data_IF_828983611089
#
_entry.id   IF_828983611089
#
_cell.length_a   1.000
_cell.length_b   1.000
_cell.length_c   1.000
_cell.angle_alpha   90.00
_cell.angle_beta   90.00
_cell.angle_gamma   90.00
#
_symmetry.space_group_name_H-M   'P 1'
#
loop_
_entity.id
_entity.type
_entity.pdbx_description
1 polymer ?
#
# COMPACT_ATOMS: atom_id res chain seq x y z
N UNK A 1 15.44 -26.43 9.88
CA UNK A 1 15.04 -27.24 8.27
C UNK A 1 15.00 -26.06 7.24
N UNK A 2 16.14 -26.42 6.69
CA UNK A 2 15.93 -25.40 5.20
C UNK A 2 15.04 -25.61 4.76
N UNK A 3 14.15 -24.39 3.94
CA UNK A 3 13.06 -24.81 3.32
C UNK A 3 13.52 -24.99 1.76
N UNK A 4 13.11 -26.11 1.40
CA UNK A 4 13.31 -26.03 -0.70
C UNK A 4 12.62 -25.48 -0.80
N UNK A 5 13.07 -24.67 -2.14
CA UNK A 5 12.97 -24.03 -3.23
C UNK A 5 11.49 -24.20 -3.82
N UNK A 6 11.06 -25.63 -3.50
CA UNK A 6 9.35 -25.90 -4.22
C UNK A 6 8.66 -25.84 -3.26
N UNK A 7 8.53 -25.69 -2.16
CA UNK A 7 7.73 -25.77 -1.12
C UNK A 7 6.37 -24.88 -1.40
N UNK A 8 7.02 -23.43 -1.84
CA UNK A 8 5.80 -22.82 -2.89
C UNK A 8 4.48 -23.63 -3.59
N UNK A 9 5.46 -24.78 -4.08
CA UNK A 9 4.45 -25.78 -5.24
C UNK A 9 4.35 -27.08 -4.90
N UNK A 10 4.52 -27.37 -3.52
CA UNK A 10 4.47 -28.49 -3.11
C UNK A 10 3.75 -28.70 -1.34
N UNK A 11 3.63 -27.96 -0.56
CA UNK A 11 2.84 -27.69 0.57
C UNK A 11 1.39 -27.51 0.87
N UNK A 12 0.38 -27.87 1.49
CA UNK A 12 -0.78 -27.66 1.11
C UNK A 12 -1.53 -25.98 0.94
N UNK A 13 -2.36 -25.40 -0.24
CA UNK A 13 -2.10 -23.84 -0.40
C UNK A 13 -3.20 -23.34 1.02
N UNK A 14 -3.82 -24.21 1.68
CA UNK A 14 -4.49 -23.30 2.78
C UNK A 14 -3.34 -23.40 4.01
N UNK A 15 -2.62 -24.34 4.15
CA UNK A 15 -1.31 -23.59 5.25
C UNK A 15 -0.53 -22.84 4.72
N UNK A 16 -0.04 -22.80 3.29
CA UNK A 16 1.03 -21.42 2.66
C UNK A 16 -0.15 -20.63 2.69
N UNK A 17 -0.84 -19.99 2.88
CA UNK A 17 -1.61 -18.53 2.55
C UNK A 17 -1.49 -18.23 4.36
N UNK A 18 -2.15 -19.31 5.33
CA UNK A 18 -2.02 -18.44 6.48
C UNK A 18 -0.58 -18.20 7.10
N UNK A 19 0.44 -19.08 6.26
CA UNK A 19 2.04 -18.65 6.75
C UNK A 19 2.71 -17.46 6.13
N UNK A 20 1.88 -16.95 5.18
CA UNK A 20 2.63 -16.10 4.44
C UNK A 20 1.44 -14.62 4.82
N UNK A 21 0.24 -14.96 4.83
CA UNK A 21 -0.82 -13.80 4.88
C UNK A 21 -1.04 -13.57 7.01
N UNK A 22 -0.30 -14.00 7.49
CA UNK A 22 -0.67 -13.47 8.58
C UNK A 22 0.66 -12.63 9.20
N UNK A 23 2.08 -13.24 8.60
CA UNK A 23 3.11 -12.34 8.71
C UNK A 23 2.71 -10.89 7.87
N UNK A 24 2.35 -11.17 6.93
CA UNK A 24 2.05 -9.82 6.30
C UNK A 24 1.12 -9.17 6.64
N UNK A 25 -0.18 -9.44 6.87
CA UNK A 25 -1.18 -9.12 7.81
C UNK A 25 -0.51 -7.95 8.83
N UNK A 26 0.02 -8.77 9.90
CA UNK A 26 0.83 -8.25 11.07
C UNK A 26 1.79 -7.26 10.78
N UNK A 27 2.62 -7.22 9.51
CA UNK A 27 3.50 -5.94 9.19
C UNK A 27 2.80 -4.77 8.96
N UNK A 28 1.26 -5.07 8.64
CA UNK A 28 0.74 -3.75 7.68
C UNK A 28 0.29 -3.21 8.97
N UNK A 29 -0.43 -3.85 10.11
CA UNK A 29 -0.55 -3.72 11.43
C UNK A 29 0.61 -2.82 12.43
N UNK A 30 1.59 -3.53 12.09
CA UNK A 30 2.46 -2.84 12.72
C UNK A 30 3.30 -1.48 12.23
N UNK A 31 3.24 -1.03 11.05
CA UNK A 31 3.01 -0.35 10.18
C UNK A 31 2.17 0.89 10.27
N UNK A 32 1.07 0.73 10.73
CA UNK A 32 0.14 1.43 10.91
C UNK A 32 0.40 2.08 12.15
N UNK A 33 0.64 1.19 13.35
CA UNK A 33 0.45 1.31 14.87
C UNK A 33 1.83 2.19 15.15
N UNK A 34 2.93 2.29 14.19
CA UNK A 34 4.08 2.55 14.76
C UNK A 34 3.89 4.39 13.95
N UNK A 35 3.14 4.40 13.09
CA UNK A 35 3.11 5.83 12.33
C UNK A 35 1.73 6.35 13.62
N UNK A 36 0.92 5.57 14.17
CA UNK A 36 0.28 6.21 14.91
C UNK A 36 1.10 6.72 16.15
N UNK A 37 2.22 6.26 16.73
CA UNK A 37 3.08 6.55 18.01
C UNK A 37 3.31 7.38 17.62
N UNK A 38 4.28 7.88 16.50
CA UNK A 38 5.47 8.86 15.81
C UNK A 38 4.77 9.97 16.16
N UNK A 39 3.35 10.03 15.66
CA UNK A 39 2.31 11.69 15.50
C UNK A 39 2.45 11.93 16.91
N UNK A 40 2.06 10.79 17.61
CA UNK A 40 1.44 11.25 19.03
C UNK A 40 2.46 11.69 19.52
N UNK A 41 4.11 11.33 19.37
CA UNK A 41 5.35 12.46 20.00
C UNK A 41 5.11 13.44 19.43
N UNK A 42 5.57 13.73 18.11
CA UNK A 42 5.47 14.99 17.55
C UNK A 42 4.59 16.01 18.05
N UNK A 43 2.92 15.33 18.52
CA UNK A 43 1.89 15.85 18.69
C UNK A 43 2.37 16.38 20.49
N UNK A 44 3.02 16.18 20.97
CA UNK A 44 3.77 16.21 22.34
C UNK A 44 4.85 17.30 22.20
N UNK A 45 5.48 17.90 21.48
CA UNK A 45 6.66 18.32 21.49
C UNK A 45 6.37 19.65 21.99
N UNK A 46 6.28 20.60 23.14
CA UNK A 46 6.51 21.17 24.91
C UNK A 46 6.45 22.56 23.79
N UNK A 47 5.47 23.40 23.86
CA UNK A 47 5.14 24.84 23.53
C UNK A 47 5.10 24.74 21.42
N UNK A 48 4.97 23.29 21.15
CA UNK A 48 5.29 23.66 19.26
C UNK A 48 4.43 22.27 18.82
N UNK A 49 4.10 21.71 19.82
CA UNK A 49 3.55 20.30 19.18
C UNK A 49 2.44 20.15 17.97
N UNK A 50 1.37 21.37 17.82
CA UNK A 50 0.07 21.33 17.20
C UNK A 50 0.71 22.00 15.68
N UNK A 51 2.06 22.78 16.04
CA UNK A 51 2.24 23.03 14.71
C UNK A 51 3.35 22.56 13.76
N UNK A 52 4.47 21.77 14.52
CA UNK A 52 5.16 20.82 14.58
C UNK A 52 3.99 19.23 13.68
N UNK A 53 2.95 18.76 14.30
CA UNK A 53 2.27 18.13 13.51
C UNK A 53 1.45 18.24 12.36
N UNK A 54 1.28 19.62 12.55
CA UNK A 54 0.45 20.06 11.22
C UNK A 54 1.61 20.07 10.22
N UNK A 55 3.04 20.09 10.44
CA UNK A 55 3.73 20.57 9.74
C UNK A 55 4.04 19.22 8.89
N UNK A 56 4.38 18.41 9.83
CA UNK A 56 4.66 16.63 9.61
C UNK A 56 3.88 16.32 8.18
N UNK A 57 2.46 16.81 8.98
CA UNK A 57 0.98 16.63 8.27
C UNK A 57 1.01 16.76 6.56
N UNK A 58 1.77 17.98 6.31
CA UNK A 58 2.24 18.41 5.27
C UNK A 58 2.92 17.78 4.08
N UNK A 59 3.81 17.37 4.56
CA UNK A 59 4.95 16.07 4.23
C UNK A 59 4.52 14.68 3.70
N UNK A 60 3.07 14.52 4.42
CA UNK A 60 2.71 13.04 4.02
C UNK A 60 2.61 12.84 2.66
N UNK A 61 2.00 13.71 1.73
CA UNK A 61 1.99 13.70 0.03
C UNK A 61 3.31 13.14 -0.09
N UNK A 62 3.96 14.15 0.17
CA UNK A 62 5.63 13.90 -0.38
C UNK A 62 6.20 12.25 -0.16
N UNK A 63 6.13 11.90 1.19
CA UNK A 63 6.12 10.62 1.71
C UNK A 63 5.68 9.96 0.68
N UNK A 64 3.74 10.08 0.50
CA UNK A 64 3.49 8.90 -0.09
C UNK A 64 4.06 8.87 -1.99
N UNK A 65 4.86 9.65 -2.12
CA UNK A 65 5.04 10.01 -3.65
C UNK A 65 6.38 8.85 -3.58
N UNK A 66 7.67 9.01 -2.66
CA UNK A 66 8.39 8.18 -2.05
C UNK A 66 8.07 7.02 -2.15
N UNK A 67 6.67 6.06 -1.86
CA UNK A 67 6.70 5.27 -1.27
C UNK A 67 5.59 4.64 -2.38
N UNK A 68 5.23 4.91 -3.41
CA UNK A 68 4.31 4.93 -4.42
C UNK A 68 5.27 4.29 -5.51
N UNK A 69 6.74 5.30 -5.76
CA UNK A 69 8.03 5.02 -6.65
C UNK A 69 8.74 3.59 -5.80
N UNK A 70 8.87 2.86 -4.66
CA UNK A 70 9.29 2.11 -4.06
C UNK A 70 8.14 0.75 -4.79
N UNK A 71 6.75 1.12 -4.35
CA UNK A 71 6.01 0.28 -4.97
C UNK A 71 5.72 0.05 -6.59
N UNK A 72 6.00 0.91 -7.22
CA UNK A 72 6.30 0.55 -8.72
C UNK A 72 7.11 -0.26 -8.97
N UNK A 73 8.52 -0.27 -8.60
CA UNK A 73 9.47 -1.33 -8.90
C UNK A 73 9.29 -2.48 -7.99
N UNK A 74 9.13 -2.46 -7.05
CA UNK A 74 9.23 -3.74 -5.57
C UNK A 74 7.64 -4.77 -6.29
N UNK A 75 6.74 -3.86 -6.50
CA UNK A 75 5.62 -4.87 -6.09
C UNK A 75 5.29 -5.59 -7.76
N UNK A 76 6.09 -4.64 -8.88
CA UNK A 76 5.91 -4.68 -10.08
C UNK A 76 7.09 -6.16 -10.26
N UNK A 77 8.28 -6.07 -9.95
CA UNK A 77 9.83 -7.01 -10.08
C UNK A 77 9.21 -8.46 -9.13
N UNK A 78 8.62 -8.33 -7.82
CA UNK A 78 8.80 -9.57 -6.93
C UNK A 78 7.88 -10.19 -7.89
N UNK A 79 6.46 -10.34 -7.92
CA UNK A 79 5.92 -11.32 -8.57
C UNK A 79 6.26 -11.63 -10.05
N UNK A 80 7.30 -11.12 -10.89
CA UNK A 80 7.81 -11.63 -11.74
C UNK A 80 8.91 -12.41 -11.34
N UNK A 81 9.67 -12.16 -10.72
CA UNK A 81 10.97 -13.12 -10.05
C UNK A 81 10.13 -14.49 -9.53
N UNK A 82 8.84 -13.83 -9.00
CA UNK A 82 8.48 -15.47 -8.19
C UNK A 82 8.04 -16.33 -9.58
N UNK A 83 7.40 -15.60 -10.41
CA UNK A 83 6.81 -16.17 -11.89
C UNK A 83 8.48 -17.00 -12.08
N UNK A 84 9.55 -16.58 -12.48
CA UNK A 84 10.36 -16.85 -12.63
C UNK A 84 11.56 -18.28 -12.32
N UNK A 85 11.08 -18.20 -10.51
CA UNK A 85 11.37 -19.43 -9.90
C UNK A 85 10.27 -20.33 -9.79
N UNK A 86 9.72 -20.31 -10.41
CA UNK A 86 8.37 -21.25 -10.60
C UNK A 86 8.70 -21.77 -12.20
N UNK A 87 9.53 -20.99 -12.90
CA UNK A 87 10.22 -21.71 -14.12
C UNK A 87 11.17 -22.09 -14.15
N UNK A 88 11.91 -22.42 -12.62
CA UNK A 88 13.16 -22.70 -12.82
C UNK A 88 14.11 -22.25 -13.16
N UNK A 89 13.66 -20.58 -13.53
CA UNK A 89 14.79 -20.02 -14.44
C UNK A 89 15.70 -19.03 -13.20
N UNK A 90 16.04 -19.55 -12.34
CA UNK A 90 16.69 -19.05 -11.31
C UNK A 90 17.52 -17.80 -11.90
N UNK A 91 18.45 -17.46 -12.57
CA UNK A 91 18.99 -16.65 -13.81
C UNK A 91 18.56 -15.63 -13.86
N UNK A 92 16.93 -15.67 -14.48
CA UNK A 92 16.06 -14.46 -14.49
C UNK A 92 15.55 -14.07 -12.93
N UNK A 93 15.08 -14.56 -12.39
CA UNK A 93 14.82 -14.03 -11.11
C UNK A 93 15.59 -13.17 -10.78
N UNK A 94 17.16 -13.66 -10.47
CA UNK A 94 18.14 -13.12 -9.41
C UNK A 94 17.80 -12.01 -10.32
N UNK A 95 18.43 -11.79 -12.09
CA UNK A 95 18.14 -10.56 -12.83
C UNK A 95 17.13 -9.77 -12.33
N UNK A 96 16.12 -9.97 -12.20
CA UNK A 96 14.75 -9.18 -11.74
C UNK A 96 15.31 -8.73 -10.53
N UNK A 97 15.84 -9.14 -9.72
CA UNK A 97 16.05 -8.93 -8.28
C UNK A 97 17.00 -7.72 -8.31
N UNK A 98 18.23 -8.09 -9.14
CA UNK A 98 19.33 -7.21 -9.31
C UNK A 98 18.89 -5.62 -10.37
N UNK A 99 18.18 -6.33 -10.98
CA UNK A 99 17.90 -4.85 -11.73
C UNK A 99 16.84 -3.85 -11.09
N UNK A 100 16.16 -4.78 -10.83
CA UNK A 100 15.11 -3.58 -9.46
C UNK A 100 15.76 -2.97 -8.02
N UNK A 101 16.81 -3.79 -7.70
CA UNK A 101 17.29 -2.79 -6.90
C UNK A 101 18.29 -2.25 -7.40
N UNK A 102 19.04 -1.96 -8.35
CA UNK A 102 19.71 -0.98 -9.21
C UNK A 102 18.62 0.75 -9.97
N UNK A 103 17.36 -0.05 -10.01
CA UNK A 103 16.24 1.01 -10.62
C UNK A 103 16.20 2.02 -8.84
N UNK A 104 16.02 0.73 -7.88
CA UNK A 104 15.72 1.70 -6.85
C UNK A 104 16.31 2.51 -6.71
N UNK A 105 17.50 2.42 -6.41
CA UNK A 105 18.83 3.04 -5.78
C UNK A 105 18.82 4.54 -6.68
N UNK A 106 18.87 4.25 -7.86
CA UNK A 106 18.48 5.41 -9.07
C UNK A 106 17.50 6.43 -8.56
N UNK A 107 16.33 5.75 -8.32
CA UNK A 107 15.26 6.54 -8.15
C UNK A 107 15.33 7.21 -6.96
N UNK A 108 16.13 6.59 -6.19
CA UNK A 108 16.26 7.26 -4.59
C UNK A 108 17.50 8.18 -4.96
N UNK A 109 18.27 8.35 -5.36
CA UNK A 109 18.97 9.52 -5.58
C UNK A 109 18.11 10.34 -6.18
N UNK A 110 17.47 10.48 -7.19
CA UNK A 110 16.44 11.12 -8.04
C UNK A 110 15.70 12.11 -7.25
N UNK A 111 14.63 11.12 -6.48
CA UNK A 111 14.12 11.59 -5.57
C UNK A 111 14.82 12.46 -4.21
N UNK A 112 15.83 12.11 -4.08
CA UNK A 112 16.67 13.07 -3.01
C UNK A 112 16.97 14.15 -3.49
N UNK A 113 17.40 14.37 -4.67
CA UNK A 113 18.10 15.82 -5.43
C UNK A 113 16.70 15.99 -5.18
N UNK A 114 15.58 16.09 -5.44
CA UNK A 114 13.91 16.52 -5.93
C UNK A 114 13.64 16.79 -4.61
N UNK A 115 13.75 16.30 -3.74
CA UNK A 115 13.09 16.70 -2.11
C UNK A 115 14.10 17.30 -1.83
N UNK A 116 15.39 17.25 -1.77
CA UNK A 116 16.12 18.33 -1.29
C UNK A 116 16.05 19.59 -1.79
N UNK A 117 16.29 19.90 -2.88
CA UNK A 117 16.84 21.13 -3.79
C UNK A 117 15.04 21.96 -3.99
N UNK A 118 13.63 20.74 -3.85
CA UNK A 118 12.50 21.69 -4.04
C UNK A 118 11.44 21.70 -2.97
N UNK A 119 12.23 21.09 -1.70
CA UNK A 119 11.09 20.51 -0.82
C UNK A 119 10.06 21.88 -0.40
N UNK A 120 11.03 23.64 -0.05
CA UNK A 120 9.95 24.46 0.34
C UNK A 120 9.04 24.70 -0.71
N UNK A 121 9.35 24.80 -1.81
CA UNK A 121 8.49 24.87 -3.25
C UNK A 121 6.99 23.61 -3.02
N UNK A 122 7.65 23.00 -3.05
CA UNK A 122 6.62 21.70 -3.18
C UNK A 122 5.47 21.40 -2.26
N UNK A 123 6.17 21.71 -0.40
CA UNK A 123 5.77 21.85 0.60
C UNK A 123 4.41 23.02 0.38
N UNK A 124 5.52 24.57 0.10
CA UNK A 124 4.07 24.98 -0.55
C UNK A 124 2.78 25.20 -1.24
N UNK A 125 3.39 24.52 -2.34
CA UNK A 125 2.67 23.77 -3.04
C UNK A 125 1.00 23.01 -2.01
N UNK A 126 1.69 22.23 -1.69
CA UNK A 126 0.71 20.93 -0.56
C UNK A 126 0.19 21.74 0.35
N UNK A 127 0.30 23.35 0.70
CA UNK A 127 -0.44 23.46 1.77
C UNK A 127 0.50 24.01 2.83
N UNK A 128 1.64 23.87 3.20
CA UNK A 128 2.35 24.58 4.21
C UNK A 128 2.09 25.83 3.98
N UNK A 129 1.59 26.63 5.44
CA UNK A 129 1.38 28.15 6.13
C UNK A 129 2.80 28.22 6.37
N UNK A 130 3.06 30.15 6.28
CA UNK A 130 3.90 30.70 6.83
C UNK A 130 4.19 30.52 8.07
N UNK A 131 3.28 29.67 9.31
CA UNK A 131 4.05 28.75 10.53
C UNK A 131 4.59 27.32 10.64
N UNK A 132 3.93 27.15 9.60
CA UNK A 132 4.28 25.19 9.46
C UNK A 132 5.40 24.94 8.37
N UNK A 133 5.88 25.88 7.66
CA UNK A 133 6.69 25.76 7.21
C UNK A 133 8.18 25.21 7.16
N UNK A 134 8.54 25.79 8.25
CA UNK A 134 9.98 25.41 8.56
C UNK A 134 9.90 24.38 9.56
N UNK A 135 9.33 23.47 10.19
CA UNK A 135 8.57 22.41 10.86
C UNK A 135 9.12 21.27 9.44
N UNK A 136 7.71 22.08 8.51
CA UNK A 136 7.77 21.03 7.64
C UNK A 136 8.83 20.70 6.46
N UNK A 137 9.74 21.80 6.40
CA UNK A 137 11.40 21.40 5.64
C UNK A 137 12.47 21.06 6.61
N UNK A 138 11.95 21.24 7.75
CA UNK A 138 13.02 20.80 8.78
C UNK A 138 13.03 19.02 8.42
N UNK A 139 11.49 18.68 9.11
CA UNK A 139 11.66 16.99 9.05
C UNK A 139 11.93 16.96 7.03
N UNK A 140 11.49 17.01 6.28
CA UNK A 140 11.72 16.78 5.25
C UNK A 140 13.51 16.93 4.24
N UNK A 141 14.09 17.72 4.79
CA UNK A 141 15.41 17.67 4.52
C UNK A 141 15.96 16.76 5.02
N UNK A 142 15.94 16.25 6.29
CA UNK A 142 16.72 14.67 7.01
C UNK A 142 15.73 13.41 6.50
N UNK A 143 14.75 13.54 5.81
CA UNK A 143 13.46 12.26 5.27
C UNK A 143 14.56 12.24 4.10
N UNK A 144 14.31 13.06 2.85
CA UNK A 144 15.34 13.45 1.88
C UNK A 144 16.13 12.59 1.69
N UNK A 145 17.43 13.25 2.41
CA UNK A 145 18.59 12.28 2.78
C UNK A 145 18.37 10.31 3.40
N UNK A 146 17.74 10.48 3.89
CA UNK A 146 16.83 8.81 4.14
C UNK A 146 16.55 8.22 3.08
N UNK A 147 15.64 8.21 2.37
CA UNK A 147 15.06 7.93 0.56
C UNK A 147 15.39 6.80 0.07
N UNK A 148 16.48 6.16 -0.04
CA UNK A 148 17.44 5.31 -0.15
C UNK A 148 16.78 4.53 1.07
N UNK A 149 17.35 4.42 2.14
CA UNK A 149 16.78 3.45 2.74
C UNK A 149 15.37 3.21 3.02
N UNK A 150 14.08 3.59 2.99
CA UNK A 150 12.80 3.95 2.63
C UNK A 150 12.68 3.13 1.28
N UNK A 151 13.42 3.56 0.59
CA UNK A 151 13.33 2.85 -0.50
C UNK A 151 13.54 1.78 -0.97
N UNK A 152 15.00 1.07 -0.78
CA UNK A 152 15.51 0.08 -0.76
C UNK A 152 14.40 -0.81 0.34
N UNK A 153 14.00 -0.53 1.60
CA UNK A 153 13.62 -1.35 2.75
C UNK A 153 12.35 -1.90 2.12
N UNK A 154 11.42 -0.87 1.51
CA UNK A 154 10.08 -0.90 0.89
C UNK A 154 10.11 -2.16 -0.19
N UNK A 155 10.79 -1.28 -1.13
CA UNK A 155 11.23 -2.17 -2.55
C UNK A 155 11.47 -3.73 -2.74
N UNK A 156 12.91 -3.82 -1.77
CA UNK A 156 13.16 -5.30 -1.53
C UNK A 156 12.65 -5.98 -0.83
N UNK A 157 12.18 -5.90 0.69
CA UNK A 157 11.13 -6.74 1.15
C UNK A 157 10.14 -7.33 0.49
N UNK A 158 9.51 -6.65 -0.53
CA UNK A 158 8.76 -7.47 -1.43
C UNK A 158 9.33 -8.79 -2.06
N UNK A 159 10.74 -8.95 -2.71
CA UNK A 159 11.45 -10.00 -3.16
C UNK A 159 11.74 -11.11 -1.67
N UNK A 160 11.58 -10.48 -0.38
CA UNK A 160 12.09 -11.59 0.26
C UNK A 160 10.51 -12.41 0.67
N UNK A 161 9.46 -11.70 0.72
CA UNK A 161 8.38 -12.11 0.63
C UNK A 161 7.32 -12.92 -0.46
N UNK A 162 8.57 -12.61 -1.65
CA UNK A 162 7.70 -13.29 -3.31
C UNK A 162 8.86 -15.08 -3.31
N UNK A 163 9.77 -15.05 -2.06
CA UNK A 163 10.52 -16.12 -1.91
C UNK A 163 9.89 -16.69 -1.13
N UNK A 164 8.74 -16.47 -0.21
CA UNK A 164 8.03 -17.06 0.96
C UNK A 164 8.17 -16.90 1.84
N UNK A 165 9.29 -16.06 2.09
CA UNK A 165 10.01 -15.78 3.70
C UNK A 165 9.10 -14.59 4.14
N UNK A 166 7.87 -14.62 4.27
CA UNK A 166 6.74 -13.44 4.96
C UNK A 166 7.14 -13.17 6.42
N UNK A 167 7.61 -14.19 7.20
CA UNK A 167 8.47 -13.90 8.33
C UNK A 167 8.94 -13.11 8.72
N UNK A 168 10.24 -13.25 7.59
CA UNK A 168 11.66 -12.78 7.54
C UNK A 168 10.76 -10.85 7.09
N UNK A 169 10.09 -10.74 6.20
CA UNK A 169 9.69 -9.45 5.51
C UNK A 169 9.16 -9.14 6.71
N UNK A 170 7.74 -9.52 7.24
CA UNK A 170 7.89 -9.17 8.68
C UNK A 170 8.72 -8.60 9.74
N UNK A 171 9.56 -9.17 9.88
CA UNK A 171 10.36 -8.55 11.08
C UNK A 171 11.38 -7.36 10.35
N UNK A 172 11.24 -7.44 9.24
CA UNK A 172 12.35 -5.93 8.83
C UNK A 172 11.23 -4.68 9.12
N UNK A 173 10.06 -4.80 8.95
CA UNK A 173 9.01 -3.79 9.53
C UNK A 173 8.76 -3.43 10.83
N UNK A 174 8.99 -4.57 12.05
CA UNK A 174 9.19 -5.35 13.26
C UNK A 174 10.05 -4.33 13.67
N UNK A 175 11.60 -4.74 13.10
CA UNK A 175 13.16 -4.14 13.49
C UNK A 175 13.19 -2.38 13.47
N UNK A 176 12.47 -2.12 12.18
CA UNK A 176 12.20 -0.26 11.81
C UNK A 176 11.02 0.31 13.10
N UNK A 177 10.00 -0.32 12.98
CA UNK A 177 8.55 0.45 14.30
C UNK A 177 9.37 -0.04 15.41
N UNK A 178 9.90 -0.79 16.15
CA UNK A 178 10.55 -0.66 17.68
C UNK A 178 11.85 0.12 17.54
N UNK A 179 12.18 0.37 16.52
CA UNK A 179 13.38 0.84 16.29
C UNK A 179 13.31 2.75 16.56
N UNK A 180 12.01 3.11 16.09
CA UNK A 180 11.11 4.35 15.73
C UNK A 180 10.69 4.54 16.77
N UNK A 181 9.80 3.46 17.28
CA UNK A 181 8.93 3.89 18.99
C UNK A 181 10.38 4.14 19.97
N UNK A 182 11.20 3.96 20.05
CA UNK A 182 12.45 3.93 21.17
C UNK A 182 13.43 5.25 20.74
N UNK A 183 13.33 5.13 19.26
CA UNK A 183 14.64 6.21 19.08
C UNK A 183 13.50 7.83 19.13
N UNK A 184 12.33 7.95 18.60
CA UNK A 184 11.36 9.06 18.96
C UNK A 184 11.95 9.94 20.15
N UNK A 185 11.23 9.41 21.07
CA UNK A 185 11.63 10.02 22.65
C UNK A 185 12.86 10.70 22.79
N UNK A 186 13.93 9.70 22.31
CA UNK A 186 15.58 10.29 22.65
C UNK A 186 15.95 11.33 21.81
N UNK A 187 15.48 11.47 20.81
CA UNK A 187 15.68 12.44 19.47
C UNK A 187 14.56 13.76 19.74
N UNK A 188 13.51 13.47 19.64
CA UNK A 188 12.43 14.84 20.02
C UNK A 188 12.81 15.44 21.52
N UNK A 189 12.69 14.42 22.71
CA UNK A 189 12.57 15.20 23.99
C UNK A 189 14.31 14.85 24.39
N UNK A 190 15.05 13.82 24.43
CA UNK A 190 16.37 13.69 25.15
C UNK A 190 17.18 14.46 24.47
N UNK A 191 17.10 14.83 23.26
CA UNK A 191 18.63 15.82 22.85
C UNK A 191 18.25 17.28 21.79
N UNK A 192 16.14 17.32 22.14
CA UNK A 192 15.90 18.86 21.96
C UNK A 192 15.57 18.64 20.66
N UNK A 193 15.76 18.07 19.90
CA UNK A 193 15.93 17.80 18.25
C UNK A 193 14.10 18.19 17.70
N UNK A 194 12.94 18.05 18.22
CA UNK A 194 11.61 18.51 17.99
C UNK A 194 11.50 17.49 16.78
N UNK A 195 10.51 18.18 16.16
CA UNK A 195 10.50 17.60 14.45
C UNK A 195 11.64 17.50 13.94
N UNK A 196 13.04 17.31 13.91
CA UNK A 196 14.19 17.07 13.29
C UNK A 196 14.63 15.64 13.99
N UNK A 197 14.28 15.53 15.38
CA UNK A 197 14.16 14.33 16.11
C UNK A 197 13.78 13.33 15.37
N UNK A 198 12.36 13.08 15.42
CA UNK A 198 11.47 12.43 14.69
C UNK A 198 11.97 11.83 12.85
N UNK A 199 12.05 12.92 11.85
CA UNK A 199 12.68 12.61 10.82
C UNK A 199 14.13 11.60 11.13
N UNK A 200 14.91 12.53 11.89
CA UNK A 200 16.43 11.50 12.36
C UNK A 200 15.93 9.68 12.52
N UNK A 201 15.11 9.79 13.81
CA UNK A 201 14.64 8.95 14.10
C UNK A 201 13.78 7.84 12.58
N UNK A 202 13.30 8.26 12.25
CA UNK A 202 12.45 7.30 11.38
C UNK A 202 13.84 7.23 10.56
N UNK A 203 14.54 8.05 9.66
CA UNK A 203 15.46 7.20 8.61
C UNK A 203 16.05 6.53 9.71
N UNK A 204 16.73 6.04 10.91
CA UNK A 204 18.22 5.33 11.34
C UNK A 204 16.91 4.09 10.90
N UNK A 205 15.68 4.06 11.76
CA UNK A 205 14.72 3.12 11.80
C UNK A 205 14.72 2.03 10.31
N UNK A 206 14.69 3.20 9.38
CA UNK A 206 14.43 2.69 7.78
C UNK A 206 16.12 2.13 7.97
N UNK A 207 16.90 2.82 7.84
CA UNK A 207 18.09 2.44 7.73
C UNK A 207 18.32 0.59 8.45
N UNK A 208 17.92 0.83 9.72
CA UNK A 208 18.28 -0.52 10.20
C UNK A 208 16.97 -1.72 9.39
N UNK A 209 16.20 -1.27 9.61
CA UNK A 209 14.79 -2.12 8.40
C UNK A 209 15.82 -2.58 6.64
N UNK A 210 16.47 -2.08 6.23
CA UNK A 210 17.60 -1.71 5.10
C UNK A 210 18.06 -3.12 5.30
N UNK A 211 19.20 -2.64 6.37
CA UNK A 211 20.20 -3.49 7.00
C UNK A 211 20.28 -4.88 6.66
N UNK A 212 18.98 -5.08 7.49
CA UNK A 212 17.95 -6.36 7.68
C UNK A 212 17.38 -6.88 6.12
N UNK A 213 16.60 -6.35 5.61
CA UNK A 213 16.36 -6.59 4.16
C UNK A 213 17.81 -7.00 3.08
N UNK A 214 18.86 -6.15 3.16
CA UNK A 214 19.91 -6.71 2.15
C UNK A 214 20.39 -7.70 3.05
N UNK A 215 20.79 -7.41 4.14
CA UNK A 215 21.60 -8.91 4.95
C UNK A 215 21.05 -10.33 4.68
N UNK A 216 20.03 -10.54 4.15
CA UNK A 216 18.76 -11.58 4.09
C UNK A 216 19.00 -11.72 2.70
N UNK A 217 18.84 -10.84 1.45
CA UNK A 217 18.94 -10.99 0.33
C UNK A 217 20.68 -11.45 -0.30
N UNK A 218 21.51 -11.01 0.57
CA UNK A 218 22.86 -11.49 0.44
C UNK A 218 23.45 -12.43 1.04
N UNK A 219 22.79 -13.19 2.03
CA UNK A 219 22.80 -14.22 2.54
C UNK A 219 22.80 -15.46 1.77
N UNK A 220 22.72 -16.73 3.12
CA UNK A 220 23.14 -18.02 2.61
C UNK A 220 21.35 -18.40 2.53
N UNK A 221 20.42 -17.87 3.37
CA UNK A 221 19.03 -18.05 3.38
C UNK A 221 17.57 -18.03 1.96
N UNK A 222 18.79 -17.11 1.50
CA UNK A 222 17.70 -16.53 0.21
C UNK A 222 17.97 -17.63 -0.92
N UNK A 223 16.65 -17.38 -1.54
CA UNK A 223 16.99 -18.58 -2.67
C UNK A 223 17.35 -17.50 -3.72
N UNK A 224 16.68 -16.34 -3.77
CA UNK A 224 17.53 -14.97 -4.82
C UNK A 224 18.19 -14.53 -4.43
N UNK A 225 19.73 -15.03 -5.00
CA UNK A 225 21.06 -13.41 -4.33
C UNK A 225 21.20 -12.53 -5.36
N UNK A 226 21.29 -11.28 -4.48
CA UNK A 226 21.92 -10.24 -4.96
C UNK A 226 23.26 -10.21 -5.10
N UNK A 227 23.43 -10.28 -6.51
CA UNK A 227 24.58 -10.13 -7.02
C UNK A 227 25.36 -9.17 -7.98
N UNK A 228 26.37 -8.79 -8.05
CA UNK A 228 27.18 -6.99 -8.87
C UNK A 228 26.40 -7.43 -10.03
N UNK A 229 27.05 -8.81 -10.27
CA UNK A 229 26.84 -9.39 -12.00
C UNK A 229 25.25 -8.60 -12.42
N UNK A 230 24.01 -8.94 -11.46
CA UNK A 230 22.66 -8.86 -11.80
C UNK A 230 21.85 -7.24 -11.57
N UNK A 231 22.65 -6.60 -11.20
CA UNK A 231 22.51 -4.71 -11.55
C UNK A 231 22.79 -4.26 -12.43
N UNK A 232 23.47 -4.71 -13.83
CA UNK A 232 23.02 -4.41 -14.48
C UNK A 232 21.56 -3.77 -14.92
N UNK A 233 21.61 -2.47 -15.61
CA UNK A 233 19.93 -2.62 -16.19
C UNK A 233 19.42 -3.28 -17.38
N UNK A 234 18.88 -3.62 -17.51
CA UNK A 234 18.31 -4.00 -18.79
C UNK A 234 16.65 -3.68 -18.96
N UNK A 235 16.36 -3.55 -20.15
CA UNK A 235 15.23 -3.00 -20.47
C UNK A 235 13.83 -3.54 -20.52
N UNK A 236 14.55 -4.77 -21.01
CA UNK A 236 13.48 -5.95 -21.00
C UNK A 236 13.22 -6.54 -20.27
N UNK A 237 13.81 -6.29 -18.82
CA UNK A 237 13.61 -7.24 -17.22
C UNK A 237 12.84 -5.34 -16.84
N UNK A 238 13.42 -4.37 -16.95
CA UNK A 238 12.97 -3.38 -16.21
C UNK A 238 11.88 -2.98 -16.29
N UNK A 239 11.19 -2.73 -17.26
CA UNK A 239 10.37 -1.85 -18.16
C UNK A 239 8.85 -2.92 -17.74
N UNK A 240 9.04 -4.31 -18.21
CA UNK A 240 7.73 -5.15 -17.21
C UNK A 240 7.76 -4.93 -16.13
N UNK A 241 8.57 -4.83 -15.40
CA UNK A 241 8.21 -4.88 -14.14
C UNK A 241 7.68 -3.69 -13.26
N UNK A 242 8.39 -2.55 -14.17
CA UNK A 242 7.67 -0.98 -14.01
C UNK A 242 6.06 -1.06 -14.42
N UNK A 243 5.85 -1.43 -15.50
CA UNK A 243 4.74 -1.63 -15.98
C UNK A 243 3.50 -2.11 -15.45
N UNK A 244 4.04 -3.58 -14.58
CA UNK A 244 3.37 -4.63 -13.63
C UNK A 244 2.60 -3.51 -12.41
N UNK A 245 4.07 -2.68 -11.49
CA UNK A 245 3.87 -2.29 -10.33
C UNK A 245 3.16 -0.78 -10.65
N UNK A 246 2.81 -0.48 -11.77
CA UNK A 246 2.36 0.99 -12.43
C UNK A 246 0.53 1.25 -11.76
N UNK A 247 0.13 -0.11 -11.63
CA UNK A 247 -1.15 0.02 -10.68
C UNK A 247 -1.38 0.47 -9.68
N UNK A 248 -0.15 -0.40 -9.04
CA UNK A 248 -0.53 0.18 -7.11
C UNK A 248 0.38 1.76 -7.22
N UNK A 249 0.84 2.26 -8.05
CA UNK A 249 1.62 3.24 -8.24
C UNK A 249 0.60 4.38 -8.73
N UNK A 250 -0.32 4.20 -9.57
CA UNK A 250 -1.28 5.10 -10.14
C UNK A 250 -2.17 5.05 -8.79
N UNK A 251 -2.85 4.14 -8.16
CA UNK A 251 -3.24 3.99 -7.07
C UNK A 251 -3.38 4.92 -5.72
N UNK A 252 -1.96 4.79 -5.51
CA UNK A 252 -1.76 5.30 -4.40
C UNK A 252 -1.36 7.00 -4.80
N UNK A 253 -0.68 7.46 -6.06
CA UNK A 253 -0.83 8.80 -6.32
C UNK A 253 -2.57 9.25 -6.35
N UNK A 254 -3.33 8.39 -7.12
CA UNK A 254 -4.87 8.84 -7.11
C UNK A 254 -5.81 9.27 -5.58
N UNK A 255 -4.70 8.56 -4.81
CA UNK A 255 -5.96 8.82 -3.19
C UNK A 255 -5.65 10.52 -2.89
N UNK A 256 -4.47 11.01 -3.03
CA UNK A 256 -4.05 12.46 -2.43
C UNK A 256 -4.77 13.08 -3.68
N UNK A 257 -5.72 12.62 -5.03
CA UNK A 257 -6.24 14.11 -6.01
C UNK A 257 -7.34 13.45 -5.37
N UNK A 258 -8.09 12.22 -5.42
CA UNK A 258 -9.05 11.99 -4.80
C UNK A 258 -9.78 12.57 -3.17
N UNK A 259 -8.87 13.07 -2.73
CA UNK A 259 -8.87 13.21 -1.42
C UNK A 259 -9.11 15.16 -1.13
N UNK A 260 -8.24 15.26 -2.31
CA UNK A 260 -8.62 16.95 -2.59
C UNK A 260 -9.89 16.90 -2.98
N UNK A 261 -10.44 16.18 -4.15
CA UNK A 261 -11.67 16.41 -4.63
C UNK A 261 -12.94 16.02 -3.51
N UNK A 262 -12.94 15.18 -3.05
CA UNK A 262 -14.16 15.06 -1.48
C UNK A 262 -13.65 16.34 -0.43
N UNK A 263 -12.85 17.07 -0.20
CA UNK A 263 -12.49 17.58 0.54
C UNK A 263 -13.29 19.26 0.08
N UNK A 264 -12.78 19.39 -0.91
CA UNK A 264 -13.48 20.35 -1.62
C UNK A 264 -15.14 20.12 -2.46
N UNK A 265 -15.69 19.55 -2.43
CA UNK A 265 -16.85 18.90 -2.73
C UNK A 265 -17.55 18.94 -1.47
N UNK A 266 -17.61 18.07 -0.65
CA UNK A 266 -17.76 18.29 1.05
C UNK A 266 -17.80 19.89 1.51
N UNK A 267 -16.88 20.38 1.54
CA UNK A 267 -16.37 22.08 2.20
C UNK A 267 -17.79 22.98 1.77
N UNK A 268 -18.16 22.64 -0.02
CA UNK A 268 -18.82 23.25 -0.19
C UNK A 268 -20.29 23.15 0.07
N UNK A 269 -20.77 21.84 0.18
CA UNK A 269 -22.26 21.64 0.47
C UNK A 269 -22.65 20.80 1.86
N UNK A 270 -21.56 20.76 2.68
CA UNK A 270 -21.25 20.30 3.92
C UNK A 270 -20.78 20.91 5.23
N UNK A 271 -19.70 22.04 4.83
CA UNK A 271 -19.04 23.00 5.62
C UNK A 271 -18.08 21.69 6.37
N UNK A 272 -17.24 22.33 6.89
CA UNK A 272 -16.14 21.75 7.91
C UNK A 272 -16.57 20.36 8.61
N UNK A 273 -17.73 20.37 9.29
CA UNK A 273 -18.28 18.95 9.60
C UNK A 273 -18.17 18.26 9.12
N UNK A 274 -18.66 18.15 7.41
CA UNK A 274 -18.35 17.20 6.37
C UNK A 274 -16.96 16.72 6.65
N UNK A 275 -16.00 17.65 6.21
CA UNK A 275 -14.91 17.52 5.94
C UNK A 275 -14.02 16.90 7.18
N UNK A 276 -14.86 17.04 8.39
CA UNK A 276 -13.99 16.44 9.19
C UNK A 276 -14.28 15.34 9.26
N UNK A 277 -15.88 14.65 9.26
CA UNK A 277 -16.07 13.17 9.20
C UNK A 277 -16.13 12.79 8.08
N UNK A 278 -15.27 13.42 6.90
CA UNK A 278 -14.49 12.38 5.56
C UNK A 278 -12.83 11.95 6.34
N UNK A 279 -12.38 12.85 6.83
CA UNK A 279 -11.20 12.16 7.75
C UNK A 279 -11.30 10.95 8.28
N UNK A 280 -12.19 11.17 9.29
CA UNK A 280 -12.40 9.79 9.80
C UNK A 280 -12.68 8.85 9.21
N UNK A 281 -14.06 9.17 7.95
CA UNK A 281 -14.27 7.92 6.99
C UNK A 281 -13.19 6.94 6.13
N UNK A 282 -12.06 8.08 5.88
CA UNK A 282 -11.32 7.86 4.91
C UNK A 282 -10.23 6.65 6.19
N UNK A 283 -9.79 7.46 7.66
CA UNK A 283 -9.05 6.36 8.48
C UNK A 283 -9.39 5.32 8.90
N UNK A 284 -10.82 5.03 8.92
CA UNK A 284 -11.82 3.75 9.10
C UNK A 284 -11.56 2.89 7.55
N UNK A 285 -11.82 3.54 6.55
CA UNK A 285 -11.31 2.63 5.22
C UNK A 285 -10.15 2.46 5.36
N UNK A 286 -9.25 2.74 5.70
CA UNK A 286 -7.81 2.58 5.39
C UNK A 286 -7.38 1.59 6.74
N UNK A 287 -7.77 1.61 8.33
CA UNK A 287 -7.95 0.78 8.93
C UNK A 287 -8.29 -0.84 8.05
N UNK A 288 -9.79 -0.78 7.70
CA UNK A 288 -10.13 -1.59 6.89
C UNK A 288 -9.56 -2.65 6.25
N UNK A 289 -9.00 -1.70 5.33
CA UNK A 289 -8.34 -2.08 4.13
C UNK A 289 -6.43 -3.29 4.20
N UNK A 290 -6.48 -2.84 5.27
CA UNK A 290 -4.90 -3.36 5.95
C UNK A 290 -4.90 -5.04 5.83
N UNK A 291 -6.03 -5.56 6.32
CA UNK A 291 -5.91 -7.44 5.92
C UNK A 291 -6.04 -7.64 5.19
N UNK A 292 -6.85 -6.68 4.11
CA UNK A 292 -7.32 -7.50 2.69
C UNK A 292 -6.26 -7.52 2.26
N UNK A 293 -5.12 -6.33 2.10
CA UNK A 293 -3.87 -5.99 1.48
C UNK A 293 -3.06 -7.13 1.85
N UNK A 294 -2.74 -7.28 3.41
CA UNK A 294 -1.66 -8.48 3.50
C UNK A 294 -2.13 -9.73 3.41
N UNK A 295 -3.50 -10.24 3.21
CA UNK A 295 -4.10 -11.42 2.09
C UNK A 295 -3.28 -11.07 0.82
N UNK A 296 -3.66 -10.49 0.45
CA UNK A 296 -3.62 -10.32 -1.24
C UNK A 296 -1.73 -10.71 -1.64
N UNK A 297 -1.17 -9.57 -0.76
CA UNK A 297 0.55 -9.90 -0.70
C UNK A 297 0.82 -11.08 -0.17
N UNK A 298 0.20 -12.05 0.78
CA UNK A 298 0.36 -13.42 1.06
C UNK A 298 0.52 -14.31 0.23
N UNK A 299 -0.80 -14.70 -0.67
CA UNK A 299 -1.72 -14.94 -2.05
C UNK A 299 -0.38 -14.96 -3.10
N UNK A 300 0.04 -13.64 -3.24
CA UNK A 300 0.82 -13.57 -3.99
C UNK A 300 1.95 -14.51 -4.45
N UNK A 301 2.75 -14.74 -3.71
CA UNK A 301 4.35 -15.63 -4.04
C UNK A 301 3.50 -17.11 -4.11
N UNK A 302 2.65 -17.72 -4.21
CA UNK A 302 1.44 -18.75 -3.98
C UNK A 302 1.15 -18.53 -5.74
N UNK A 303 0.27 -17.74 -5.90
CA UNK A 303 0.10 -17.32 -7.62
C UNK A 303 1.22 -17.42 -8.34
N UNK A 304 1.56 -16.50 -8.29
CA UNK A 304 2.78 -16.32 -9.57
C UNK A 304 3.68 -17.66 -9.72
N UNK A 305 4.42 -18.45 -8.13
CA UNK A 305 5.32 -19.19 -8.63
C UNK A 305 4.73 -20.81 -9.03
N UNK A 306 3.17 -20.91 -9.36
CA UNK A 306 2.75 -21.70 -9.40
C UNK A 306 2.26 -21.63 -10.89
N UNK A 307 2.08 -20.20 -11.25
CA UNK A 307 1.39 -20.40 -12.58
C UNK A 307 3.02 -19.74 -13.38
N UNK A 308 3.72 -20.01 -12.87
CA UNK A 308 5.01 -19.63 -13.53
C UNK A 308 5.55 -21.32 -13.64
N UNK A 309 5.15 -22.11 -12.87
CA UNK A 309 5.21 -23.88 -12.86
C UNK A 309 4.27 -24.30 -13.54
N UNK A 310 3.02 -23.58 -14.39
CA UNK A 310 2.30 -24.28 -14.94
C UNK A 310 1.35 -24.96 -14.26
N UNK A 311 1.47 -24.77 -13.09
CA UNK A 311 0.33 -25.59 -11.92
C UNK A 311 -1.25 -24.73 -12.04
N UNK A 312 -2.24 -25.10 -13.18
CA UNK A 312 -3.32 -24.67 -12.79
C UNK A 312 -4.02 -25.23 -11.79
N UNK A 313 -4.38 -26.28 -11.36
CA UNK A 313 -5.08 -26.48 -10.22
C UNK A 313 -4.56 -25.91 -8.83
N UNK A 314 -3.14 -25.28 -8.66
CA UNK A 314 -3.01 -24.72 -7.57
C UNK A 314 -3.13 -23.17 -7.39
N UNK A 315 -2.67 -22.77 -8.79
CA UNK A 315 -3.29 -21.48 -9.43
C UNK A 315 -4.79 -21.00 -8.77
N UNK A 316 -5.58 -21.88 -9.14
CA UNK A 316 -6.61 -21.67 -8.96
C UNK A 316 -7.55 -21.79 -7.79
N UNK A 317 -6.80 -23.38 -7.06
CA UNK A 317 -7.10 -23.39 -5.44
C UNK A 317 -6.96 -22.00 -4.55
N UNK A 318 -5.60 -21.76 -4.72
CA UNK A 318 -5.51 -20.16 -4.19
C UNK A 318 -5.83 -18.83 -4.60
N UNK A 319 -6.97 -18.93 -5.48
CA UNK A 319 -7.27 -18.05 -5.72
C UNK A 319 -8.80 -17.92 -5.36
N UNK A 320 -9.00 -19.43 -5.27
CA UNK A 320 -10.85 -19.54 -4.42
C UNK A 320 -10.35 -19.66 -3.22
N UNK A 321 -8.97 -19.66 -2.59
CA UNK A 321 -9.52 -19.94 -1.60
C UNK A 321 -8.84 -17.54 -0.74
N UNK A 322 -8.47 -17.22 -1.50
CA UNK A 322 -8.05 -16.08 -1.26
C UNK A 322 -9.51 -15.52 -1.27
N UNK A 323 -10.14 -15.16 -2.51
CA UNK A 323 -11.14 -14.59 -2.54
C UNK A 323 -12.54 -15.26 -1.85
N UNK A 324 -12.50 -16.63 -1.21
CA UNK A 324 -13.91 -16.56 0.14
C UNK A 324 -12.91 -16.07 1.09
N UNK A 325 -12.37 -16.11 1.93
CA UNK A 325 -11.45 -15.34 2.96
C UNK A 325 -11.14 -13.92 2.61
N UNK A 326 -11.39 -13.32 1.62
CA UNK A 326 -11.23 -12.15 1.32
C UNK A 326 -12.55 -11.37 1.39
N UNK A 327 -13.71 -11.53 0.73
CA UNK A 327 -14.97 -11.61 1.12
C UNK A 327 -15.44 -11.81 2.12
N UNK A 328 -15.34 -13.26 2.84
CA UNK A 328 -15.83 -13.52 4.36
C UNK A 328 -15.26 -12.04 4.89
N UNK A 329 -14.03 -11.98 5.33
CA UNK A 329 -14.01 -10.62 5.86
C UNK A 329 -14.36 -9.33 5.57
N UNK A 330 -14.63 -9.12 4.32
CA UNK A 330 -15.27 -7.98 4.02
C UNK A 330 -16.51 -7.91 4.33
N UNK A 331 -17.48 -8.93 4.57
CA UNK A 331 -18.84 -9.52 4.88
C UNK A 331 -18.79 -8.62 6.66
N UNK A 332 -17.94 -9.36 7.27
CA UNK A 332 -17.74 -9.85 8.43
C UNK A 332 -17.83 -7.99 9.35
N UNK A 333 -16.79 -7.57 8.49
CA UNK A 333 -16.20 -5.89 9.13
C UNK A 333 -17.25 -5.36 8.32
N UNK A 334 -18.13 -5.30 7.61
CA UNK A 334 -19.23 -4.32 7.13
C UNK A 334 -20.50 -4.81 8.04
N UNK A 335 -20.57 -5.67 8.63
CA UNK A 335 -21.80 -6.31 9.62
C UNK A 335 -21.67 -5.14 10.71
N UNK A 336 -19.92 -5.32 10.74
CA UNK A 336 -19.69 -4.97 12.39
C UNK A 336 -20.01 -3.39 12.53
N UNK A 337 -19.13 -2.58 10.98
CA UNK A 337 -19.47 -1.56 10.58
C UNK A 337 -20.72 -0.75 11.10
N UNK A 338 -22.01 -1.98 9.85
CA UNK A 338 -23.29 -1.17 9.61
C UNK A 338 -23.62 -1.28 10.82
N UNK A 339 -23.71 -1.95 12.05
CA UNK A 339 -24.40 -2.54 13.79
C UNK A 339 -23.97 -1.58 14.53
N UNK A 340 -22.51 -1.10 14.35
CA UNK A 340 -21.74 -0.40 15.50
C UNK A 340 -20.92 0.94 14.83
N UNK A 341 -21.72 1.50 14.01
CA UNK A 341 -20.41 2.76 13.24
C UNK A 341 -20.58 3.72 14.62
N UNK A 342 -20.83 4.11 15.55
CA UNK A 342 -20.16 4.53 16.44
C UNK A 342 -19.35 4.34 17.23
N UNK A 343 -18.88 2.98 17.43
CA UNK A 343 -17.64 2.56 17.77
C UNK A 343 -16.92 3.05 17.01
N UNK A 344 -16.89 2.99 16.05
CA UNK A 344 -15.93 3.51 14.66
C UNK A 344 -15.59 5.32 14.86
N UNK A 345 -16.66 5.64 14.38
CA UNK A 345 -16.34 7.31 14.66
C UNK A 345 -16.14 7.53 16.27
N UNK A 346 -16.53 6.98 17.73
CA UNK A 346 -16.16 7.47 18.76
C UNK A 346 -14.48 7.15 19.03
N UNK A 347 -13.76 6.51 18.53
CA UNK A 347 -12.67 6.27 18.57
C UNK A 347 -11.93 7.49 17.62
N UNK A 348 -12.21 8.69 16.80
CA UNK A 348 -11.81 9.62 16.71
C UNK A 348 -12.02 10.94 17.36
N UNK A 349 -13.87 10.83 17.64
CA UNK A 349 -13.96 11.87 18.28
C UNK A 349 -15.47 12.33 19.81
N UNK A 350 -15.17 12.73 20.60
CA UNK A 350 -16.05 12.82 21.25
C UNK A 350 -17.01 14.02 21.38
N UNK A 351 -17.03 14.93 19.88
CA UNK A 351 -17.95 16.09 19.76
C UNK A 351 -19.19 15.22 19.43
N UNK A 352 -20.07 15.11 19.91
CA UNK A 352 -21.24 14.89 20.15
C UNK A 352 -22.14 15.09 18.75
N UNK A 353 -21.82 16.46 17.60
CA UNK A 353 -22.26 16.57 16.87
C UNK A 353 -21.45 15.81 15.56
N UNK A 354 -20.01 15.94 15.59
CA UNK A 354 -19.46 15.41 14.73
C UNK A 354 -19.56 14.07 14.64
N UNK A 355 -19.78 12.85 16.07
CA UNK A 355 -20.16 11.79 15.99
C UNK A 355 -21.60 11.82 15.40
N UNK A 356 -22.57 12.04 15.45
CA UNK A 356 -23.82 11.66 15.08
C UNK A 356 -24.19 12.16 13.69
N UNK A 357 -23.28 13.31 12.85
CA UNK A 357 -23.23 13.32 11.83
C UNK A 357 -22.23 11.86 11.11
N UNK A 358 -21.15 11.76 11.61
CA UNK A 358 -20.24 11.13 11.14
C UNK A 358 -21.09 9.06 10.83
N UNK A 359 -21.48 8.77 11.77
CA UNK A 359 -22.16 7.75 12.29
C UNK A 359 -23.17 7.53 11.12
N UNK A 360 -24.00 8.22 10.33
CA UNK A 360 -24.79 8.28 8.99
C UNK A 360 -23.82 8.33 8.27
N UNK A 361 -22.75 9.43 7.47
CA UNK A 361 -21.68 9.55 6.74
C UNK A 361 -20.97 7.92 6.72
N UNK A 362 -20.78 7.44 7.80
CA UNK A 362 -20.05 6.03 8.10
C UNK A 362 -20.99 5.12 7.01
N UNK A 363 -22.04 4.76 7.39
CA UNK A 363 -23.35 4.00 6.97
C UNK A 363 -23.12 4.13 5.49
N UNK A 364 -23.12 5.31 5.00
CA UNK A 364 -23.13 5.63 3.53
C UNK A 364 -21.96 5.62 2.88
N UNK A 365 -20.95 5.49 3.36
CA UNK A 365 -19.63 5.70 2.40
C UNK A 365 -18.87 4.29 2.23
N UNK A 366 -19.20 3.38 3.56
CA UNK A 366 -19.20 1.92 3.64
C UNK A 366 -20.13 0.75 3.09
N UNK A 367 -21.41 1.31 2.37
CA UNK A 367 -22.11 0.74 2.46
C UNK A 367 -22.37 -0.55 1.89
N UNK A 368 -20.98 -0.64 0.40
CA UNK A 368 -20.81 -2.01 -0.36
C UNK A 368 -19.11 -2.62 0.16
N UNK A 369 -19.01 -1.95 1.45
CA UNK A 369 -17.76 -2.66 1.57
C UNK A 369 -17.29 -4.31 1.99
N UNK A 370 -18.55 -4.85 1.55
CA UNK A 370 -18.36 -6.41 1.83
C UNK A 370 -17.81 -7.00 0.30
N UNK A 371 -18.55 -5.92 -0.51
CA UNK A 371 -18.01 -6.46 -2.45
C UNK A 371 -16.58 -6.27 -2.24
N UNK A 372 -15.60 -5.48 -1.36
CA UNK A 372 -14.52 -4.92 -1.47
C UNK A 372 -13.07 -6.32 -1.92
N UNK A 373 -13.87 -7.27 -1.26
CA UNK A 373 -12.86 -8.41 -1.03
C UNK A 373 -12.56 -8.72 -2.22
N UNK A 374 -14.02 -8.74 -3.19
CA UNK A 374 -13.88 -9.20 -4.89
C UNK A 374 -12.16 -8.68 -5.51
N UNK A 375 -12.46 -7.15 -5.25
CA UNK A 375 -11.78 -5.99 -5.61
C UNK A 375 -10.27 -6.47 -5.60
N UNK A 376 -10.34 -6.48 -4.60
CA UNK A 376 -8.91 -6.56 -3.71
C UNK A 376 -7.96 -8.33 -4.39
N UNK A 377 -8.97 -9.09 -3.86
CA UNK A 377 -8.43 -10.50 -4.69
C UNK A 377 -8.27 -10.16 -6.28
N UNK A 378 -8.92 -9.88 -7.01
CA UNK A 378 -9.12 -10.00 -8.45
C UNK A 378 -7.85 -9.27 -8.77
N UNK A 379 -7.52 -7.69 -8.46
CA UNK A 379 -6.67 -6.98 -8.67
C UNK A 379 -4.88 -7.59 -8.50
N UNK A 380 -4.93 -8.11 -6.87
CA UNK A 380 -3.64 -9.02 -6.55
C UNK A 380 -3.22 -10.15 -7.42
N UNK A 381 -4.29 -11.01 -7.77
CA UNK A 381 -4.35 -11.84 -8.52
C UNK A 381 -3.64 -11.15 -9.88
N UNK A 382 -4.21 -10.61 -10.24
CA UNK A 382 -3.53 -9.88 -11.78
C UNK A 382 -2.03 -9.56 -11.87
N UNK A 383 -1.70 -9.07 -10.87
CA UNK A 383 -0.38 -8.56 -10.38
C UNK A 383 0.22 -9.76 -10.26
N UNK A 384 -0.12 -10.70 -9.88
CA UNK A 384 0.69 -12.19 -9.72
C UNK A 384 0.71 -12.88 -10.70
N UNK A 385 -0.30 -12.96 -11.59
CA UNK A 385 -0.39 -12.93 -12.91
C UNK A 385 0.64 -12.75 -13.85
N UNK A 386 1.01 -11.47 -13.39
CA UNK A 386 2.28 -11.08 -14.15
C UNK A 386 0.75 -9.76 -15.73
N UNK A 387 0.08 -9.67 -14.98
CA UNK A 387 -1.21 -8.70 -16.19
C UNK A 387 -1.28 -7.80 -15.87
N UNK A 388 0.27 -7.08 -15.66
CA UNK A 388 0.31 -5.79 -15.91
C UNK A 388 -1.06 -4.73 -16.50
N UNK A 389 -1.32 -5.17 -18.16
CA UNK A 389 -2.43 -4.36 -18.46
C UNK A 389 -3.48 -4.02 -17.74
N UNK A 390 -4.08 -5.50 -17.35
CA UNK A 390 -5.14 -5.70 -17.24
C UNK A 390 -5.78 -4.94 -15.20
N UNK A 391 -4.76 -5.13 -14.40
CA UNK A 391 -4.48 -4.88 -13.49
C UNK A 391 -4.18 -2.82 -13.54
N UNK A 392 -3.71 -2.30 -14.39
CA UNK A 392 -3.85 -0.77 -15.00
C UNK A 392 -5.11 -0.22 -15.07
N UNK A 393 -6.07 -1.09 -15.97
CA UNK A 393 -7.05 -0.95 -16.29
C UNK A 393 -8.07 -0.71 -15.19
N UNK A 394 -8.27 -1.29 -14.13
CA UNK A 394 -8.84 -1.71 -13.28
C UNK A 394 -8.53 -0.30 -12.15
N UNK A 395 -7.40 0.07 -12.00
CA UNK A 395 -6.93 1.02 -11.35
C UNK A 395 -7.80 2.25 -11.83
N UNK A 396 -7.54 2.59 -12.71
CA UNK A 396 -7.68 3.49 -13.56
C UNK A 396 -9.26 3.83 -13.39
N UNK A 397 -9.65 2.67 -13.90
CA UNK A 397 -11.15 3.11 -14.26
C UNK A 397 -12.02 2.94 -12.99
N UNK A 398 -11.60 2.75 -12.00
CA UNK A 398 -11.91 2.48 -10.52
C UNK A 398 -11.45 3.94 -10.30
N UNK A 399 -10.68 4.65 -9.79
CA UNK A 399 -10.12 5.74 -9.27
C UNK A 399 -10.50 6.76 -10.23
N UNK A 400 -10.26 7.16 -11.49
CA UNK A 400 -10.35 8.06 -12.26
C UNK A 400 -11.73 8.52 -12.79
N UNK A 401 -12.06 7.18 -13.49
CA UNK A 401 -13.00 6.94 -14.62
C UNK A 401 -14.83 7.15 -13.52
N UNK A 402 -14.50 6.90 -12.35
CA UNK A 402 -15.91 6.40 -11.70
C UNK A 402 -15.74 7.44 -10.18
N UNK A 403 -14.68 7.24 -9.44
CA UNK A 403 -14.60 7.72 -8.52
C UNK A 403 -15.08 9.39 -8.77
N UNK A 404 -13.80 10.33 -8.92
CA UNK A 404 -13.54 11.68 -9.13
C UNK A 404 -14.77 12.26 -10.21
N UNK A 405 -15.31 12.52 -11.53
CA UNK A 405 -16.49 12.39 -12.02
C UNK A 405 -17.59 12.19 -10.80
N UNK A 406 -18.28 10.85 -10.16
CA UNK A 406 -19.25 10.81 -9.41
C UNK A 406 -19.32 12.08 -8.25
N UNK A 407 -18.46 11.91 -7.84
CA UNK A 407 -18.22 13.03 -6.45
C UNK A 407 -18.47 14.26 -6.84
N UNK A 408 -18.43 14.45 -8.25
CA UNK A 408 -19.23 16.71 -8.76
C UNK A 408 -20.67 16.16 -9.58
N UNK A 409 -20.90 14.74 -9.91
CA UNK A 409 -21.91 14.33 -10.47
C UNK A 409 -23.45 14.36 -9.72
N UNK A 410 -23.20 12.98 -8.84
CA UNK A 410 -24.22 12.75 -7.82
C UNK A 410 -24.70 14.24 -6.97
N UNK A 411 -23.94 14.87 -6.19
CA UNK A 411 -24.70 16.14 -5.79
C UNK A 411 -25.40 17.19 -6.70
N UNK A 412 -25.06 17.02 -7.89
CA UNK A 412 -26.56 17.73 -9.07
C UNK A 412 -27.36 17.01 -9.24
N UNK A 413 -27.36 15.58 -9.03
CA UNK A 413 -28.42 14.49 -9.56
C UNK A 413 -29.07 14.87 -8.07
N UNK A 414 -28.58 14.31 -7.08
CA UNK A 414 -29.32 14.30 -5.54
C UNK A 414 -29.22 15.69 -4.86
N UNK A 415 -30.09 16.83 -5.45
CA UNK A 415 -30.13 17.96 -5.12
C UNK A 415 -30.77 18.59 -3.63
N UNK A 416 -31.48 17.58 -3.18
CA UNK A 416 -32.15 17.50 -1.54
C UNK A 416 -30.97 17.47 -0.81
N UNK A 417 -30.22 16.75 -0.38
CA UNK A 417 -29.33 16.19 -0.03
C UNK A 417 -28.26 16.09 -0.36
N UNK A 418 -27.14 17.13 -1.19
CA UNK A 418 -25.70 17.19 -1.62
C UNK A 418 -24.83 16.57 -1.10
N UNK A 419 -24.68 17.02 0.38
CA UNK A 419 -23.60 16.26 0.95
C UNK A 419 -23.47 14.70 1.47
N UNK A 420 -24.71 13.88 1.67
CA UNK A 420 -25.07 12.68 1.58
C UNK A 420 -24.51 12.10 0.07
N UNK A 421 -25.13 13.17 -0.84
CA UNK A 421 -24.38 12.25 -2.24
C UNK A 421 -22.98 12.40 -2.19
N UNK A 422 -22.15 13.21 -2.15
CA UNK A 422 -20.43 13.47 -2.54
C UNK A 422 -20.49 11.82 -1.77
N UNK A 423 -20.77 11.67 -0.41
CA UNK A 423 -20.20 10.14 0.36
C UNK A 423 -20.87 9.31 -0.64
N UNK A 424 -22.08 9.35 -1.35
CA UNK A 424 -22.42 7.93 -2.07
C UNK A 424 -21.65 7.83 -3.13
N UNK A 425 -20.46 8.58 -3.39
CA UNK A 425 -19.42 8.67 -4.98
C UNK A 425 -18.78 7.56 -4.30
N UNK A 426 -18.29 6.86 -3.42
CA UNK A 426 -17.31 5.61 -3.27
C UNK A 426 -18.27 4.61 -3.30
N UNK A 427 -19.45 4.43 -2.76
CA UNK A 427 -20.26 2.93 -2.53
C UNK A 427 -20.70 2.87 -4.52
N UNK A 428 -21.42 3.90 -5.08
CA UNK A 428 -21.88 3.78 -6.31
C UNK A 428 -20.28 3.42 -6.91
N UNK A 429 -19.08 4.11 -6.87
CA UNK A 429 -17.88 3.71 -7.85
C UNK A 429 -17.80 2.23 -7.45
N UNK A 430 -17.56 1.55 -6.49
CA UNK A 430 -17.51 0.84 -5.87
C UNK A 430 -18.16 -0.51 -6.46
N UNK A 431 -19.17 -0.58 -6.37
CA UNK A 431 -20.19 -1.25 -7.61
C UNK A 431 -19.95 -1.81 -8.59
N UNK A 432 -19.67 -0.63 -9.50
CA UNK A 432 -19.23 -0.18 -11.09
C UNK A 432 -17.91 -0.89 -10.92
N UNK A 433 -17.32 -0.32 -10.47
CA UNK A 433 -16.11 -0.75 -10.19
C UNK A 433 -15.50 -2.50 -10.05
N UNK A 434 -16.04 -2.88 -9.18
CA UNK A 434 -16.50 -4.19 -8.93
C UNK A 434 -16.93 -5.08 -9.85
N UNK A 435 -18.21 -4.87 -10.17
CA UNK A 435 -18.67 -5.19 -11.27
C UNK A 435 -17.77 -5.60 -12.76
N UNK A 436 -17.26 -4.32 -13.09
CA UNK A 436 -16.31 -3.82 -13.74
C UNK A 436 -15.08 -5.51 -13.92
N UNK A 437 -14.50 -5.13 -12.85
CA UNK A 437 -13.14 -6.30 -12.34
C UNK A 437 -13.72 -7.42 -12.55
N UNK A 438 -14.56 -7.80 -11.56
CA UNK A 438 -15.25 -9.40 -11.81
C UNK A 438 -15.36 -9.52 -13.02
N UNK A 439 -16.01 -8.95 -13.77
CA UNK A 439 -15.72 -9.35 -15.76
C UNK A 439 -15.18 -9.32 -16.37
N UNK A 440 -14.12 -8.53 -16.61
CA UNK A 440 -12.84 -8.61 -16.87
C UNK A 440 -12.08 -9.92 -16.19
N UNK A 441 -12.46 -9.74 -15.06
CA UNK A 441 -11.17 -10.99 -14.06
C UNK A 441 -11.94 -12.54 -14.88
N UNK A 442 -12.92 -12.59 -15.21
CA UNK A 442 -13.53 -14.05 -15.50
C UNK A 442 -12.64 -14.76 -16.81
N UNK A 443 -12.92 -13.45 -18.09
CA UNK A 443 -12.38 -13.67 -18.72
C UNK A 443 -11.11 -13.98 -18.87
N UNK A 444 -10.01 -12.71 -18.27
CA UNK A 444 -8.70 -12.86 -18.67
C UNK A 444 -8.48 -13.85 -18.02
N UNK A 445 -8.73 -14.35 -16.53
CA UNK A 445 -8.34 -15.19 -15.90
C UNK A 445 -8.64 -16.57 -16.31
N UNK A 446 -9.67 -16.90 -16.95
CA UNK A 446 -9.53 -18.45 -17.86
C UNK A 446 -8.80 -18.09 -19.04
N UNK A 447 -8.43 -17.23 -19.74
CA UNK A 447 -7.38 -17.34 -20.71
C UNK A 447 -5.86 -17.40 -20.12
N UNK A 448 -5.37 -16.55 -19.27
CA UNK A 448 -4.22 -16.64 -18.06
C UNK A 448 -4.42 -18.66 -17.84
N UNK A 449 -5.56 -18.58 -17.19
CA UNK A 449 -5.20 -20.63 -16.96
C UNK A 449 -4.54 -21.58 -18.27
N UNK A 450 -5.46 -21.10 -18.99
CA UNK A 450 -5.75 -21.89 -20.55
C UNK A 450 -3.97 -21.77 -20.66
N UNK A 451 -3.08 -20.49 -20.90
CA UNK A 451 -1.96 -20.60 -21.20
C UNK A 451 -1.12 -21.20 -20.53
N UNK A 452 -1.18 -21.51 -19.70
CA UNK A 452 -0.54 -22.72 -18.79
C UNK A 452 -0.78 -24.47 -18.53
N UNK A 453 -2.22 -24.78 -18.99
CA UNK A 453 -2.78 -25.70 -19.26
C UNK A 453 -2.43 -26.67 -20.47
N UNK A 454 -1.73 -25.73 -21.66
CA UNK A 454 -1.62 -26.18 -22.40
C UNK A 454 -2.95 -26.30 -23.44
N UNK A 455 -3.80 -26.26 -23.38
CA UNK A 455 -5.16 -25.66 -23.72
C UNK A 455 -5.57 -24.84 -24.87
N UNK A 456 -4.30 -24.14 -25.08
CA UNK A 456 -4.80 -23.45 -26.46
C UNK A 456 -4.36 -24.03 -27.68
N UNK A 457 -5.39 -24.54 -27.72
CA UNK A 457 -6.52 -24.85 -29.00
C UNK A 457 -7.26 -23.01 -29.86
N UNK A 458 -6.46 -22.98 -30.92
CA UNK A 458 -7.26 -21.72 -31.59
C UNK A 458 -8.33 -21.20 -31.17
#
# INVERSE_FOLDING_TARGET
MEKDKSFLGTESVGKLLLQLALPTVAAQLINMLYNIVDRIYIGHIPGEGALALTGVGVCMPLIMVVSAFAALVGNGGAPRASIFMGKNDTSKAEQTLGNCFAMQVIISLILTVILFLGNRSLLLAFGASANTIDYAVGYMNIYAVGTIFVQLTLGMNNFITAQGFAKTGMLSVLIGAISNIILDPVFIFGFHMGVRGAALATVISQAFSCIWVLSFLFGKKTFLKLRKSTMKLKADIILPSMALGSSLFVMQLSESVISVCYNSSLLKYGGDVAVGAMTILTSVMQFAMLPLQGLGQGAQPIISYNYGARNEKRVRSTFKLLIKTSVSYSVILWLIIMIFPQIFAGMFTSDSTLLAFTKTALRIYMAVVFIFGIQIACQMTFISLGRAKDSIIVAIVRKFILVIPLIYILPNIFRADRTNAVYMAEPVADILAVTFTAILFFFEFRKALAEISGSRKL
#
